data_IF_844396588547
#
_entry.id   IF_844396588547
#
_cell.length_a   1.000
_cell.length_b   1.000
_cell.length_c   1.000
_cell.angle_alpha   90.00
_cell.angle_beta   90.00
_cell.angle_gamma   90.00
#
_symmetry.space_group_name_H-M   'P 1'
#
loop_
_entity.id
_entity.type
_entity.pdbx_description
1 polymer ?
#
# COMPACT_ATOMS: atom_id res chain seq x y z
N UNK A 1 7.91 11.95 -7.89
CA UNK A 1 7.47 11.76 -5.84
C UNK A 1 8.41 10.45 -6.00
N UNK A 2 9.70 10.33 -4.99
CA UNK A 2 10.81 9.38 -4.55
C UNK A 2 9.84 8.65 -3.22
N UNK A 3 10.44 7.71 -2.87
CA UNK A 3 10.21 6.64 -1.94
C UNK A 3 10.72 7.82 -0.65
N UNK A 4 11.52 8.31 -0.36
CA UNK A 4 11.86 9.46 0.55
C UNK A 4 10.76 10.43 0.74
N UNK A 5 10.71 11.10 -0.48
CA UNK A 5 9.52 12.21 -0.55
C UNK A 5 7.78 11.45 0.19
N UNK A 6 7.63 10.51 -0.02
CA UNK A 6 6.45 9.76 0.35
C UNK A 6 6.26 9.52 1.55
N UNK A 7 7.96 8.91 2.13
CA UNK A 7 7.82 8.64 3.58
C UNK A 7 8.01 9.81 4.44
N UNK A 8 7.99 11.17 3.91
CA UNK A 8 8.23 12.50 4.74
C UNK A 8 6.90 13.24 4.97
N UNK A 9 5.61 12.33 4.27
CA UNK A 9 4.35 12.85 3.87
C UNK A 9 3.56 12.76 5.91
N UNK A 10 2.64 12.98 6.12
CA UNK A 10 2.25 12.99 7.14
C UNK A 10 0.73 11.35 6.91
N UNK A 11 0.34 10.94 7.71
CA UNK A 11 -0.49 9.65 7.61
C UNK A 11 -1.56 9.74 6.59
N UNK A 12 -2.06 11.15 6.77
CA UNK A 12 -3.52 11.29 5.48
C UNK A 12 -2.98 11.68 3.93
N UNK A 13 -2.01 12.30 4.24
CA UNK A 13 -1.22 12.56 2.87
C UNK A 13 -0.99 11.12 2.35
N UNK A 14 -0.04 10.48 3.00
CA UNK A 14 0.55 9.34 2.45
C UNK A 14 -0.58 8.70 2.16
N UNK A 15 -1.56 8.28 2.58
CA UNK A 15 -3.16 7.63 2.30
C UNK A 15 -3.28 8.18 0.70
N UNK A 16 -3.95 9.48 0.74
CA UNK A 16 -4.45 10.09 -0.56
C UNK A 16 -3.40 10.05 -1.66
N UNK A 17 -2.05 10.00 -1.36
CA UNK A 17 -0.99 10.00 -2.65
C UNK A 17 -0.80 8.29 -2.92
N UNK A 18 -0.56 7.25 -1.66
CA UNK A 18 -0.41 5.64 -1.96
C UNK A 18 -1.87 5.38 -3.33
N UNK A 19 -3.00 5.94 -3.24
CA UNK A 19 -4.26 5.64 -3.86
C UNK A 19 -4.17 6.83 -5.04
N UNK A 20 -3.56 7.25 -5.54
CA UNK A 20 -3.38 7.98 -6.65
C UNK A 20 -2.40 7.04 -7.61
N UNK A 21 -1.96 5.66 -6.70
CA UNK A 21 -1.17 5.22 -8.07
C UNK A 21 -1.92 4.30 -8.55
N UNK A 22 -1.66 3.17 -9.64
CA UNK A 22 -2.39 1.76 -9.79
C UNK A 22 -2.98 0.87 -9.71
N UNK A 23 -4.12 1.19 -8.70
CA UNK A 23 -4.20 -0.16 -8.31
C UNK A 23 -4.17 -1.09 -8.84
N UNK A 24 -3.04 -2.74 -7.93
CA UNK A 24 -2.97 -3.51 -8.55
C UNK A 24 -4.01 -4.72 -8.14
N UNK A 25 -3.67 -4.71 -6.95
CA UNK A 25 -4.21 -6.21 -6.03
C UNK A 25 -4.80 -5.56 -4.47
N UNK A 26 -5.68 -6.38 -4.11
CA UNK A 26 -5.91 -6.48 -2.55
C UNK A 26 -5.61 -7.98 -2.00
N UNK A 27 -4.46 -8.27 -1.06
CA UNK A 27 -4.49 -9.24 0.04
C UNK A 27 -5.13 -8.87 1.75
N UNK A 28 -6.01 -10.38 2.17
CA UNK A 28 -5.95 -10.24 3.22
C UNK A 28 -5.30 -10.27 4.02
N UNK A 29 -4.87 -9.80 5.57
CA UNK A 29 -3.76 -10.11 6.57
C UNK A 29 -4.40 -10.03 7.84
N UNK A 30 -5.08 -11.23 8.05
CA UNK A 30 -5.89 -11.23 9.56
C UNK A 30 -6.98 -10.66 9.32
N UNK A 31 -7.24 -9.12 10.17
CA UNK A 31 -8.18 -8.24 10.03
C UNK A 31 -7.88 -6.81 9.25
N UNK A 32 -6.74 -7.21 8.66
CA UNK A 32 -6.34 -6.27 7.61
C UNK A 32 -6.70 -6.75 6.33
N UNK A 33 -7.46 -5.60 5.79
CA UNK A 33 -7.36 -5.73 3.77
C UNK A 33 -6.63 -4.52 3.53
N UNK A 34 -5.47 -4.82 2.84
CA UNK A 34 -4.25 -4.40 2.31
C UNK A 34 -4.22 -4.17 0.61
N UNK A 35 -4.32 -2.74 0.82
CA UNK A 35 -4.55 -2.64 -1.18
C UNK A 35 -3.26 -2.20 -1.50
N UNK A 36 -2.67 -2.57 -2.86
CA UNK A 36 -1.22 -2.24 -3.25
C UNK A 36 -1.57 -1.48 -4.62
N UNK A 37 -0.44 -0.56 -4.58
CA UNK A 37 -0.67 0.43 -5.64
C UNK A 37 0.65 0.64 -6.00
N UNK A 38 0.91 0.99 -7.21
CA UNK A 38 1.81 0.95 -8.09
C UNK A 38 1.98 2.51 -8.49
N UNK A 39 3.50 2.93 -8.15
CA UNK A 39 3.49 4.31 -8.63
C UNK A 39 4.75 3.62 -9.15
N UNK A 40 5.74 4.87 -10.45
CA UNK A 40 6.45 5.00 -11.32
C UNK A 40 7.58 4.49 -10.68
N UNK A 41 8.18 4.90 -9.65
CA UNK A 41 9.04 4.52 -8.71
C UNK A 41 8.85 3.71 -7.56
N UNK A 42 7.60 3.40 -6.93
CA UNK A 42 7.37 2.76 -6.04
C UNK A 42 6.52 1.98 -6.29
N UNK A 43 6.26 1.01 -5.04
CA UNK A 43 4.85 0.81 -4.43
C UNK A 43 4.26 0.85 -3.62
N UNK A 44 2.88 1.26 -3.24
CA UNK A 44 2.27 1.51 -1.51
C UNK A 44 1.48 0.92 -1.92
N UNK A 45 1.65 0.21 -0.34
CA UNK A 45 0.23 -0.39 0.25
C UNK A 45 -0.94 0.44 1.38
N UNK A 46 -1.52 0.51 1.19
CA UNK A 46 -2.60 1.12 1.76
C UNK A 46 -3.44 -0.24 3.11
N UNK A 47 -3.17 -0.03 4.40
CA UNK A 47 -4.10 -0.87 4.77
C UNK A 47 -5.38 -0.27 6.04
N UNK A 48 -5.99 -1.58 5.61
CA UNK A 48 -7.53 -0.50 6.00
C UNK A 48 -7.68 -2.34 7.27
N UNK A 49 -8.50 -1.39 8.24
CA UNK A 49 -8.88 -2.14 9.76
C UNK A 49 -10.36 -2.97 8.98
N UNK A 50 -10.27 -4.12 8.98
CA UNK A 50 -11.54 -4.76 8.10
C UNK A 50 -13.28 -4.53 9.05
N UNK A 51 -12.78 -4.42 10.11
CA UNK A 51 -14.38 -3.91 10.89
C UNK A 51 -14.85 -2.57 10.69
N UNK A 52 -13.69 -1.61 10.97
CA UNK A 52 -13.87 -0.08 10.87
C UNK A 52 -14.25 0.57 9.81
N UNK A 53 -13.41 -0.35 8.70
CA UNK A 53 -12.90 0.06 7.03
C UNK A 53 -11.98 1.40 6.99
N UNK A 54 -11.45 1.95 8.33
CA UNK A 54 -10.73 2.92 8.52
C UNK A 54 -8.95 2.57 8.17
N UNK A 55 -8.16 3.58 7.42
CA UNK A 55 -6.95 2.89 6.65
C UNK A 55 -6.19 3.53 8.16
N UNK A 56 -5.55 2.25 8.63
CA UNK A 56 -4.30 2.64 10.32
C UNK A 56 -2.98 2.47 9.63
N UNK A 57 -2.93 3.12 8.41
CA UNK A 57 -1.35 2.54 8.07
C UNK A 57 -1.20 2.59 6.49
N UNK A 58 -0.17 3.11 6.00
CA UNK A 58 0.58 3.45 4.33
C UNK A 58 1.83 2.83 4.63
N UNK A 59 2.17 2.25 3.62
CA UNK A 59 3.55 1.53 3.53
C UNK A 59 3.90 1.49 2.26
N UNK A 60 5.44 2.08 1.82
CA UNK A 60 6.12 1.85 0.62
C UNK A 60 7.41 1.54 0.18
N UNK A 61 7.87 0.62 -0.66
CA UNK A 61 9.19 -0.14 -1.15
C UNK A 61 9.14 0.09 -2.24
N UNK A 62 10.34 -0.24 -2.73
CA UNK A 62 10.87 -0.68 -4.11
C UNK A 62 11.48 -1.74 -4.46
N UNK A 63 11.48 -3.04 -3.38
CA UNK A 63 12.02 -4.39 -3.29
C UNK A 63 10.79 -4.69 -3.86
N UNK A 64 11.17 -5.82 -4.47
CA UNK A 64 10.35 -6.66 -5.43
C UNK A 64 9.59 -8.05 -4.06
N UNK A 65 10.48 -8.06 -3.34
CA UNK A 65 10.42 -9.00 -1.80
C UNK A 65 8.79 -8.94 -1.89
N UNK A 66 8.17 -7.84 -0.87
CA UNK A 66 6.76 -7.81 -0.38
C UNK A 66 5.37 -8.31 -1.29
N UNK A 67 5.94 -8.21 -3.23
CA UNK A 67 5.12 -9.16 -3.95
C UNK A 67 4.99 -10.07 -3.84
N UNK A 68 5.59 -10.41 -3.53
CA UNK A 68 5.16 -12.02 -3.17
C UNK A 68 4.25 -12.68 -2.84
N UNK A 69 3.64 -11.74 -1.45
CA UNK A 69 2.38 -11.74 -1.20
C UNK A 69 1.24 -11.67 -1.95
N UNK A 70 1.05 -10.87 -2.76
CA UNK A 70 0.19 -10.27 -3.95
C UNK A 70 -0.09 -11.58 -5.06
N UNK A 71 1.11 -12.70 -5.02
CA UNK A 71 1.52 -13.43 -6.29
C UNK A 71 0.30 -15.14 -5.92
N UNK A 72 -0.92 -14.87 -6.20
CA UNK A 72 -1.63 -16.36 -6.00
C UNK A 72 -0.66 -17.14 -7.16
N UNK A 73 -0.11 -18.31 -6.22
CA UNK A 73 -0.09 -19.30 -7.47
C UNK A 73 -1.25 -20.59 -7.01
N UNK A 74 -1.55 -19.83 -8.35
CA UNK A 74 -2.75 -21.29 -9.00
C UNK A 74 -1.81 -22.63 -9.18
#
# INVERSE_FOLDING_TARGET
MTLYEFNALDDEQRAAVAMQGNFIEVRFEKELRVALYSHPNFFAEVFYDHTTNKIVRCRAFISLKPLAAYIHLN
#
